data_IF_132216035096
#
_entry.id   IF_132216035096
#
_cell.length_a   1.000
_cell.length_b   1.000
_cell.length_c   1.000
_cell.angle_alpha   90.00
_cell.angle_beta   90.00
_cell.angle_gamma   90.00
#
_symmetry.space_group_name_H-M   'P 1'
#
loop_
_entity.id
_entity.type
_entity.pdbx_description
1 polymer ?
#
# COMPACT_ATOMS: atom_id res chain seq x y z
N UNK A 1 -17.64 -23.13 6.32
CA UNK A 1 -16.86 -22.37 6.56
C UNK A 1 -16.78 -21.39 8.06
N UNK A 2 -15.41 -21.22 8.34
CA UNK A 2 -15.03 -20.40 9.61
C UNK A 2 -15.38 -18.62 8.91
N UNK A 3 -16.89 -17.95 8.89
CA UNK A 3 -16.82 -16.92 8.32
C UNK A 3 -16.30 -15.83 9.54
N UNK A 4 -15.66 -15.73 10.35
CA UNK A 4 -14.91 -14.74 11.08
C UNK A 4 -13.48 -14.34 10.61
N UNK A 5 -13.07 -14.61 9.44
CA UNK A 5 -12.12 -14.29 8.93
C UNK A 5 -12.37 -13.41 7.39
N UNK A 6 -13.69 -13.79 7.01
CA UNK A 6 -14.25 -13.23 5.62
C UNK A 6 -14.75 -11.71 5.71
N UNK A 7 -14.14 -11.02 5.33
CA UNK A 7 -15.13 -9.62 4.67
C UNK A 7 -15.38 -10.09 3.32
N UNK A 8 -17.26 -9.44 3.47
CA UNK A 8 -18.35 -9.76 2.60
C UNK A 8 -18.78 -8.41 2.32
N UNK A 9 -19.09 -7.95 1.26
CA UNK A 9 -19.77 -7.03 0.59
C UNK A 9 -20.57 -6.90 -0.83
N UNK A 10 -22.12 -6.22 -0.30
CA UNK A 10 -23.05 -6.28 -1.65
C UNK A 10 -23.00 -5.26 -3.09
N UNK A 11 -21.92 -4.82 -3.25
CA UNK A 11 -21.46 -3.16 -3.76
C UNK A 11 -20.04 -3.90 -4.09
N UNK A 12 -19.56 -3.15 -5.46
CA UNK A 12 -18.88 -3.20 -5.94
C UNK A 12 -17.60 -2.01 -5.29
N UNK A 13 -16.59 -1.32 -4.82
CA UNK A 13 -15.51 -0.51 -4.84
C UNK A 13 -15.85 0.69 -5.52
N UNK A 14 -16.64 2.21 -5.32
CA UNK A 14 -16.32 2.91 -5.90
C UNK A 14 -14.69 4.06 -5.41
N UNK A 15 -14.70 3.78 -4.77
CA UNK A 15 -13.86 4.60 -3.75
C UNK A 15 -12.43 3.57 -3.14
N UNK A 16 -11.24 3.87 -3.04
CA UNK A 16 -10.31 3.15 -2.92
C UNK A 16 -10.16 2.81 -1.19
N UNK A 17 -10.79 3.05 -0.53
CA UNK A 17 -11.08 2.94 0.97
C UNK A 17 -11.97 1.62 1.47
N UNK A 18 -13.02 1.70 0.14
CA UNK A 18 -14.10 0.45 0.21
C UNK A 18 -13.16 -0.63 -0.73
N UNK A 19 -11.83 -0.53 -1.57
CA UNK A 19 -11.64 -1.63 -1.85
C UNK A 19 -10.71 -2.76 -0.88
N UNK A 20 -10.62 -3.84 -1.76
CA UNK A 20 -10.02 -4.73 -1.21
C UNK A 20 -8.62 -5.01 -1.11
N UNK A 21 -8.03 -5.12 -0.04
CA UNK A 21 -6.55 -4.93 -0.07
C UNK A 21 -5.76 -6.54 -0.64
N UNK A 22 -4.66 -6.39 -0.91
CA UNK A 22 -4.19 -7.86 -1.17
C UNK A 22 -2.52 -7.49 -1.29
N UNK A 23 -2.09 -8.62 -0.60
CA UNK A 23 -0.42 -8.43 -0.70
C UNK A 23 0.35 -9.33 -0.08
N UNK A 24 1.75 -9.26 -0.67
CA UNK A 24 2.58 -10.63 -0.57
C UNK A 24 4.10 -9.80 0.49
N UNK A 25 4.06 -8.67 0.62
CA UNK A 25 4.58 -8.04 1.33
C UNK A 25 6.28 -7.55 0.66
N UNK A 26 5.67 -7.22 -0.96
CA UNK A 26 6.83 -6.77 -1.91
C UNK A 26 5.18 -6.19 -2.72
N UNK A 27 4.70 -6.68 -3.25
CA UNK A 27 3.77 -5.69 -4.36
C UNK A 27 2.33 -5.86 -3.32
N UNK A 28 1.43 -4.71 -3.44
CA UNK A 28 0.30 -4.81 -2.92
C UNK A 28 -0.58 -4.24 -3.93
N UNK A 29 -1.56 -4.60 -3.55
CA UNK A 29 -3.14 -4.33 -4.68
C UNK A 29 -4.28 -3.85 -3.92
N UNK A 30 -4.67 -2.98 -4.74
CA UNK A 30 -6.38 -2.34 -3.93
C UNK A 30 -7.17 -3.02 -5.10
N UNK A 31 -8.58 -4.05 -4.88
CA UNK A 31 -8.96 -4.80 -5.49
C UNK A 31 -10.50 -4.18 -5.82
N UNK A 32 -11.04 -3.52 -6.81
CA UNK A 32 -12.31 -2.50 -6.36
C UNK A 32 -13.27 -3.73 -7.09
N UNK A 33 -13.25 -4.57 -7.89
CA UNK A 33 -14.13 -5.79 -7.66
C UNK A 33 -15.41 -5.28 -8.65
N UNK A 34 -15.25 -4.63 -9.62
CA UNK A 34 -16.02 -3.67 -10.55
C UNK A 34 -16.35 -4.83 -11.75
N UNK A 35 -17.21 -5.55 -12.06
CA UNK A 35 -17.47 -6.71 -12.93
C UNK A 35 -16.71 -6.36 -14.43
N UNK A 36 -17.02 -5.09 -15.10
CA UNK A 36 -17.55 -5.10 -16.73
C UNK A 36 -15.56 -4.18 -16.80
N UNK A 37 -15.70 -3.52 -15.75
CA UNK A 37 -14.18 -2.90 -15.59
C UNK A 37 -13.46 -2.76 -14.67
N UNK A 38 -12.86 -4.03 -14.26
CA UNK A 38 -12.52 -3.63 -13.03
C UNK A 38 -10.97 -3.12 -12.69
N UNK A 39 -10.72 -2.45 -11.85
CA UNK A 39 -9.51 -2.06 -11.59
C UNK A 39 -8.97 -2.28 -10.66
N UNK A 40 -7.65 -2.10 -10.54
CA UNK A 40 -6.62 -2.98 -9.27
C UNK A 40 -5.56 -2.26 -9.51
N UNK A 41 -5.51 -1.30 -8.54
CA UNK A 41 -4.08 -0.52 -8.13
C UNK A 41 -3.22 -0.99 -7.28
N UNK A 42 -2.15 -0.63 -8.35
CA UNK A 42 -1.01 -1.57 -7.66
C UNK A 42 0.03 -0.47 -7.12
N UNK A 43 0.63 -1.41 -5.96
CA UNK A 43 1.48 -1.17 -5.25
C UNK A 43 3.13 -1.70 -5.33
N UNK A 44 4.94 -1.11 -5.08
CA UNK A 44 5.51 -2.19 -4.93
C UNK A 44 6.29 -1.45 -4.56
N UNK A 45 7.21 -2.14 -3.13
CA UNK A 45 8.10 -1.72 -2.56
C UNK A 45 9.20 -0.94 -2.63
N UNK A 46 9.52 -1.09 -4.10
CA UNK A 46 10.94 -0.32 -4.11
C UNK A 46 10.71 0.64 -5.01
N UNK A 47 9.38 1.33 -5.52
CA UNK A 47 9.07 2.12 -6.58
C UNK A 47 8.84 3.50 -5.91
N UNK A 48 9.91 4.69 -5.97
CA UNK A 48 10.62 5.40 -5.15
C UNK A 48 10.93 6.49 -6.66
N UNK A 49 10.58 7.80 -6.13
CA UNK A 49 11.16 9.02 -7.20
C UNK A 49 12.59 8.92 -7.06
N UNK A 50 13.07 8.21 -8.03
CA UNK A 50 14.71 8.23 -8.41
C UNK A 50 15.55 7.11 -7.69
N UNK A 51 16.74 7.20 -7.96
CA UNK A 51 17.60 6.08 -7.72
C UNK A 51 18.37 5.85 -6.31
N UNK A 52 19.30 5.15 -5.86
CA UNK A 52 19.69 5.04 -4.53
C UNK A 52 20.41 6.50 -4.30
N UNK A 53 20.31 7.13 -3.40
CA UNK A 53 21.45 8.28 -3.00
C UNK A 53 22.01 7.97 -0.99
N UNK A 54 23.30 7.92 -0.86
CA UNK A 54 24.04 7.75 -0.04
C UNK A 54 23.55 9.41 0.92
N UNK A 55 22.87 8.87 1.73
CA UNK A 55 22.03 9.84 3.08
C UNK A 55 23.17 10.39 4.37
N UNK A 56 23.67 8.94 4.61
CA UNK A 56 24.65 8.99 5.99
C UNK A 56 25.23 10.24 6.42
N UNK A 57 24.92 10.64 7.50
CA UNK A 57 25.67 12.26 7.45
C UNK A 57 27.14 11.84 8.88
N UNK A 58 27.67 12.06 7.83
CA UNK A 58 29.25 12.24 7.98
C UNK A 58 29.75 13.04 9.57
N UNK A 59 28.77 13.76 10.01
CA UNK A 59 28.68 14.53 11.12
C UNK A 59 28.35 13.79 12.51
N UNK A 60 27.26 13.06 12.01
CA UNK A 60 26.63 12.07 13.32
C UNK A 60 27.98 11.63 14.25
N UNK A 61 28.32 10.91 14.12
CA UNK A 61 29.51 9.90 14.79
C UNK A 61 30.62 11.42 16.04
N UNK A 62 31.34 12.16 15.18
CA UNK A 62 32.07 13.17 15.92
C UNK A 62 31.03 13.65 16.73
N UNK A 63 29.56 13.81 16.66
CA UNK A 63 28.96 14.65 17.76
C UNK A 63 28.57 13.96 18.59
N UNK A 64 28.17 12.76 18.35
CA UNK A 64 27.51 11.62 19.82
C UNK A 64 28.08 11.97 20.70
N UNK A 65 29.55 12.15 21.31
CA UNK A 65 30.04 12.23 22.57
C UNK A 65 29.46 13.61 23.06
N UNK A 66 29.15 14.94 22.35
CA UNK A 66 28.98 16.06 22.62
C UNK A 66 27.07 16.27 22.82
N UNK A 67 26.65 15.93 22.16
CA UNK A 67 25.49 15.10 22.42
C UNK A 67 24.73 14.50 23.58
N UNK A 68 25.53 13.59 24.23
CA UNK A 68 25.21 12.81 25.43
C UNK A 68 25.65 13.59 26.24
N UNK A 69 26.56 14.64 26.46
CA UNK A 69 27.32 15.40 27.50
C UNK A 69 25.97 16.32 27.66
N UNK A 70 25.65 16.72 26.87
CA UNK A 70 24.56 17.61 26.66
C UNK A 70 22.78 16.87 27.62
N UNK A 71 22.54 16.14 27.37
CA UNK A 71 21.35 15.09 27.67
C UNK A 71 21.63 14.67 29.11
N UNK A 72 22.83 14.50 29.55
CA UNK A 72 23.17 13.96 30.83
C UNK A 72 23.50 15.64 31.60
N UNK A 73 23.41 16.52 30.91
CA UNK A 73 23.43 17.75 31.63
C UNK A 73 22.13 18.73 31.71
N UNK A 74 20.89 17.71 31.14
CA UNK A 74 19.34 18.41 31.09
C UNK A 74 19.72 19.89 30.40
N UNK A 75 20.47 20.10 29.43
CA UNK A 75 20.65 21.24 27.59
C UNK A 75 19.94 20.23 27.05
N UNK A 76 18.53 20.14 26.89
CA UNK A 76 17.76 19.41 25.85
C UNK A 76 18.01 20.14 24.58
N UNK A 77 17.25 21.20 24.55
CA UNK A 77 17.59 22.45 23.53
C UNK A 77 18.62 22.46 22.69
N UNK A 78 19.67 22.32 23.47
CA UNK A 78 20.88 22.38 22.70
C UNK A 78 21.56 21.32 22.15
N UNK A 79 21.16 20.02 22.94
CA UNK A 79 21.58 18.45 22.46
C UNK A 79 20.35 18.44 20.84
N UNK A 80 19.26 19.08 21.09
CA UNK A 80 18.23 19.05 19.53
C UNK A 80 18.75 19.45 18.69
N UNK A 81 19.59 20.08 18.64
CA UNK A 81 19.62 21.53 17.29
C UNK A 81 21.15 20.80 16.77
N UNK A 82 21.88 20.24 17.68
CA UNK A 82 23.10 19.25 17.67
C UNK A 82 22.57 18.38 16.68
N UNK A 83 21.96 17.54 17.10
CA UNK A 83 20.79 16.35 16.42
C UNK A 83 19.81 16.58 14.94
N UNK A 84 19.39 17.50 15.30
CA UNK A 84 18.77 17.83 14.13
C UNK A 84 19.88 17.97 12.61
N UNK A 85 21.20 18.95 13.13
CA UNK A 85 22.28 19.15 11.94
C UNK A 85 23.11 18.03 11.69
N UNK A 86 23.28 17.01 12.65
CA UNK A 86 24.57 16.13 12.60
C UNK A 86 23.58 14.84 12.35
N UNK A 87 22.33 14.21 13.26
CA UNK A 87 22.16 13.28 12.70
C UNK A 87 20.96 12.51 12.23
N UNK A 88 20.39 13.78 11.42
CA UNK A 88 19.47 13.74 10.32
C UNK A 88 20.21 13.08 8.70
N UNK A 89 19.11 12.95 8.10
CA UNK A 89 19.84 12.29 6.90
C UNK A 89 20.68 13.84 5.82
N UNK A 90 21.23 13.40 5.18
CA UNK A 90 22.28 14.47 4.21
C UNK A 90 21.46 14.57 2.81
N UNK A 91 20.80 15.07 2.19
CA UNK A 91 19.95 15.93 2.16
C UNK A 91 18.21 15.22 3.44
N UNK A 92 18.33 16.26 4.07
CA UNK A 92 17.18 16.05 5.90
C UNK A 92 15.66 15.13 4.55
N UNK A 93 15.57 16.39 3.39
CA UNK A 93 13.94 15.41 2.94
C UNK A 93 14.26 13.45 2.21
N UNK A 94 13.74 13.19 2.24
CA UNK A 94 13.36 11.51 1.94
C UNK A 94 12.94 11.58 0.25
N UNK A 95 13.29 10.64 -0.87
CA UNK A 95 12.54 10.40 -2.21
C UNK A 95 10.78 9.92 -1.96
N UNK A 96 10.49 10.38 -2.31
CA UNK A 96 9.00 10.13 -2.44
C UNK A 96 8.40 8.86 -2.82
N UNK A 97 7.92 8.40 -2.19
CA UNK A 97 7.53 6.80 -2.51
C UNK A 97 6.08 7.06 -3.56
N UNK A 98 6.25 6.23 -4.61
CA UNK A 98 5.39 6.19 -5.74
C UNK A 98 4.41 4.80 -6.10
N UNK A 99 2.89 5.35 -6.43
CA UNK A 99 2.50 3.95 -6.91
C UNK A 99 3.11 3.30 -8.37
N UNK A 100 2.58 2.12 -8.29
CA UNK A 100 2.96 1.41 -9.51
C UNK A 100 2.49 1.33 -10.53
N UNK A 101 0.76 1.38 -10.63
CA UNK A 101 0.16 2.12 -11.34
C UNK A 101 -1.30 1.05 -11.77
N UNK A 102 -1.99 1.74 -12.44
CA UNK A 102 -3.77 0.50 -12.23
C UNK A 102 -3.33 -0.43 -13.56
N UNK A 103 -3.82 -1.42 -13.05
CA UNK A 103 -4.14 -2.43 -14.15
C UNK A 103 -6.00 -2.59 -14.21
N UNK A 104 -6.42 -2.51 -15.91
CA UNK A 104 -7.81 -2.46 -15.89
C UNK A 104 -7.71 -3.40 -16.71
N UNK A 105 -8.78 -4.33 -16.11
CA UNK A 105 -9.44 -5.55 -17.03
C UNK A 105 -11.03 -5.21 -17.43
N UNK A 106 -10.77 -5.06 -18.66
CA UNK A 106 -11.84 -4.75 -19.61
C UNK A 106 -12.69 -5.55 -20.02
N UNK A 107 -14.36 -5.69 -20.35
CA UNK A 107 -14.70 -6.57 -21.27
C UNK A 107 -15.13 -6.17 -21.97
N UNK A 108 -15.28 -6.21 -23.22
CA UNK A 108 -15.48 -5.01 -24.38
C UNK A 108 -16.65 -5.21 -24.83
N UNK A 109 -17.86 -5.90 -24.15
CA UNK A 109 -19.39 -5.82 -24.64
C UNK A 109 -19.91 -5.06 -23.42
N UNK A 110 -21.09 -3.64 -24.12
CA UNK A 110 -22.32 -3.46 -23.58
C UNK A 110 -23.25 -4.36 -23.38
N UNK A 111 -23.01 -4.96 -21.69
CA UNK A 111 -23.44 -6.08 -21.52
C UNK A 111 -24.17 -5.89 -19.99
N UNK A 112 -25.80 -6.46 -20.00
CA UNK A 112 -26.14 -6.98 -18.34
C UNK A 112 -25.34 -7.00 -17.38
N UNK A 113 -25.24 -6.23 -16.76
CA UNK A 113 -24.37 -7.06 -15.73
C UNK A 113 -25.18 -7.08 -14.40
N UNK A 114 -24.80 -8.15 -13.59
CA UNK A 114 -26.02 -8.55 -12.31
C UNK A 114 -24.54 -8.70 -11.18
N UNK A 115 -24.43 -7.99 -10.52
CA UNK A 115 -23.27 -7.84 -9.13
C UNK A 115 -23.76 -8.84 -8.16
N UNK A 116 -23.19 -9.32 -7.65
CA UNK A 116 -23.73 -10.70 -6.54
C UNK A 116 -23.14 -10.27 -5.31
N UNK A 117 -21.47 -10.23 -4.99
CA UNK A 117 -21.01 -10.36 -4.50
C UNK A 117 -19.26 -10.03 -4.21
N UNK A 118 -18.91 -9.52 -3.41
CA UNK A 118 -17.56 -9.37 -2.99
C UNK A 118 -17.06 -9.75 -1.67
N UNK A 119 -15.82 -10.46 -2.13
CA UNK A 119 -15.33 -10.89 -0.78
C UNK A 119 -13.78 -11.13 -0.44
N UNK A 120 -12.86 -11.27 0.92
CA UNK A 120 -11.57 -11.18 1.04
C UNK A 120 -11.59 -12.02 2.21
N UNK A 121 -11.26 -13.26 1.65
CA UNK A 121 -10.55 -14.66 2.93
C UNK A 121 -9.31 -14.24 3.21
N UNK A 122 -9.70 -13.80 4.68
CA UNK A 122 -8.22 -13.74 5.10
C UNK A 122 -7.27 -15.25 5.53
N UNK A 123 -7.98 -16.21 5.76
CA UNK A 123 -7.16 -17.10 5.73
C UNK A 123 -6.39 -17.65 4.26
N UNK A 124 -6.81 -17.05 3.17
CA UNK A 124 -5.98 -17.46 2.10
C UNK A 124 -5.68 -16.49 1.21
N UNK A 125 -6.09 -15.32 1.52
CA UNK A 125 -5.60 -13.95 1.00
C UNK A 125 -6.19 -14.08 -0.51
N UNK A 126 -7.21 -14.33 -0.72
CA UNK A 126 -8.02 -14.28 -2.04
C UNK A 126 -9.13 -13.27 -2.45
N UNK A 127 -9.54 -12.64 -3.17
CA UNK A 127 -10.37 -12.08 -2.92
C UNK A 127 -11.01 -12.23 -4.19
N UNK A 128 -12.52 -12.01 -3.70
CA UNK A 128 -13.27 -13.22 -5.12
C UNK A 128 -14.73 -12.25 -5.07
N UNK A 129 -14.98 -11.61 -6.83
CA UNK A 129 -15.64 -11.36 -7.01
C UNK A 129 -16.54 -12.55 -7.75
N UNK A 130 -17.73 -11.97 -7.57
CA UNK A 130 -19.49 -13.16 -8.01
C UNK A 130 -20.31 -11.89 -8.91
N UNK A 131 -20.47 -12.23 -10.20
CA UNK A 131 -21.42 -11.34 -10.86
C UNK A 131 -21.81 -12.41 -12.40
N UNK A 132 -23.00 -12.21 -12.83
CA UNK A 132 -23.41 -12.40 -14.07
C UNK A 132 -23.70 -11.22 -15.08
N UNK A 133 -22.93 -12.33 -16.58
CA UNK A 133 -23.10 -11.28 -17.49
C UNK A 133 -23.75 -11.58 -18.53
N UNK A 134 -25.35 -11.34 -18.99
CA UNK A 134 -26.08 -12.02 -20.11
C UNK A 134 -26.91 -13.26 -19.26
N UNK A 135 -26.84 -13.17 -18.23
CA UNK A 135 -27.72 -14.31 -16.99
C UNK A 135 -26.55 -15.33 -17.46
N UNK A 136 -24.92 -15.25 -17.58
CA UNK A 136 -24.18 -16.45 -17.07
C UNK A 136 -23.23 -16.37 -16.09
N UNK A 137 -22.99 -16.94 -14.50
CA UNK A 137 -22.41 -16.69 -14.07
C UNK A 137 -21.01 -16.73 -13.72
N UNK A 138 -20.37 -15.75 -13.11
CA UNK A 138 -18.90 -15.36 -13.72
C UNK A 138 -18.23 -15.25 -12.00
N UNK A 139 -17.66 -16.19 -11.62
CA UNK A 139 -16.50 -15.96 -10.29
C UNK A 139 -15.41 -15.64 -10.91
N UNK A 140 -14.92 -14.29 -10.39
CA UNK A 140 -13.37 -13.68 -10.64
C UNK A 140 -12.31 -13.88 -9.61
N UNK A 141 -11.26 -14.70 -9.04
CA UNK A 141 -10.73 -14.52 -7.91
C UNK A 141 -9.13 -13.57 -8.79
N UNK A 142 -8.80 -12.77 -7.36
CA UNK A 142 -7.74 -12.35 -7.17
C UNK A 142 -6.93 -12.40 -6.32
N UNK A 143 -5.08 -13.04 -6.09
CA UNK A 143 -4.36 -13.19 -5.26
C UNK A 143 -3.50 -12.71 -5.90
N UNK A 144 -2.12 -12.35 -4.68
CA UNK A 144 -0.68 -12.42 -5.24
C UNK A 144 -0.07 -13.15 -4.54
N UNK A 145 0.98 -14.08 -5.50
CA UNK A 145 1.42 -15.02 -5.44
C UNK A 145 3.49 -14.56 -4.72
#
# INVERSE_FOLDING_TARGET
MDTSALLWYKTPADDWNKALPLGNGRIGAMVFSQPLEERIQLNEDSVWSGGFRERNNKSALPNLEKVRKLLFEEKINEAEKIIYDAFCGTPVNQRHYMPLGDMNVIHYKESECDFKSRSLDLNTAVCTTEYAINGVDYTREVFIS
#
